data_IF_803994966911
#
_entry.id   IF_803994966911
#
_cell.length_a   1.000
_cell.length_b   1.000
_cell.length_c   1.000
_cell.angle_alpha   90.00
_cell.angle_beta   90.00
_cell.angle_gamma   90.00
#
_symmetry.space_group_name_H-M   'P 1'
#
loop_
_entity.id
_entity.type
_entity.pdbx_description
1 polymer ?
#
# COMPACT_ATOMS: atom_id res chain seq x y z
N UNK A 1 8.28 -7.63 7.18
CA UNK A 1 7.22 -7.38 6.87
C UNK A 1 6.73 -7.99 5.62
N UNK A 2 5.24 -8.53 5.18
CA UNK A 2 5.06 -8.87 3.91
C UNK A 2 4.46 -7.89 3.10
N UNK A 3 5.08 -7.95 1.86
CA UNK A 3 4.40 -7.04 0.92
C UNK A 3 3.34 -7.42 -0.13
N UNK A 4 1.98 -6.24 0.41
CA UNK A 4 0.73 -6.74 0.06
C UNK A 4 0.69 -5.87 -1.05
N UNK A 5 -0.17 -6.63 -2.45
CA UNK A 5 -0.20 -6.44 -3.34
C UNK A 5 -1.73 -7.08 -4.18
N UNK A 6 -2.31 -6.19 -5.27
CA UNK A 6 -3.25 -6.98 -6.01
C UNK A 6 -2.93 -7.63 -7.00
N UNK A 7 -3.42 -9.09 -6.58
CA UNK A 7 -3.30 -10.27 -7.36
C UNK A 7 -4.53 -10.71 -7.95
N UNK A 8 -4.79 -9.94 -9.02
CA UNK A 8 -5.75 -9.95 -9.74
C UNK A 8 -5.92 -11.07 -11.10
N UNK A 9 -7.01 -11.76 -11.46
CA UNK A 9 -7.20 -12.54 -12.50
C UNK A 9 -6.20 -12.28 -13.90
N UNK A 10 -5.97 -10.56 -14.10
CA UNK A 10 -4.96 -10.26 -15.23
C UNK A 10 -4.32 -9.24 -14.33
N UNK A 11 -2.90 -9.25 -14.70
CA UNK A 11 -1.61 -8.66 -14.35
C UNK A 11 -1.66 -6.96 -14.69
N UNK A 12 -1.36 -6.45 -13.83
CA UNK A 12 -1.51 -5.11 -13.67
C UNK A 12 -0.25 -4.79 -13.27
N UNK A 13 0.20 -3.56 -14.70
CA UNK A 13 1.56 -3.54 -14.61
C UNK A 13 1.92 -2.56 -13.48
N UNK A 14 0.88 -1.75 -13.16
CA UNK A 14 1.25 -0.61 -11.86
C UNK A 14 1.27 -1.66 -10.26
N UNK A 15 0.78 -1.98 -10.17
CA UNK A 15 0.29 -3.14 -9.14
C UNK A 15 1.66 -4.22 -8.93
N UNK A 16 2.33 -4.43 -10.08
CA UNK A 16 3.73 -5.32 -10.23
C UNK A 16 4.72 -4.99 -9.90
N UNK A 17 4.51 -3.24 -10.08
CA UNK A 17 5.71 -2.40 -9.37
C UNK A 17 6.27 -2.50 -8.17
N UNK A 18 4.56 -3.23 -7.43
CA UNK A 18 5.50 -3.08 -5.93
C UNK A 18 6.55 -4.17 -5.81
N UNK A 19 6.59 -5.21 -6.03
CA UNK A 19 7.07 -6.43 -6.37
C UNK A 19 8.78 -6.49 -6.84
N UNK A 20 8.32 -5.00 -7.51
CA UNK A 20 10.26 -4.26 -7.97
C UNK A 20 11.28 -3.30 -7.37
N UNK A 21 9.96 -2.67 -6.89
CA UNK A 21 10.65 -1.09 -6.39
C UNK A 21 10.59 -1.04 -5.06
N UNK A 22 9.61 -1.88 -4.03
CA UNK A 22 10.11 -1.80 -2.48
C UNK A 22 11.06 -2.46 -1.97
N UNK A 23 11.11 -4.02 -2.63
CA UNK A 23 12.25 -4.97 -2.19
C UNK A 23 13.57 -4.21 -2.52
N UNK A 24 14.04 -3.49 -3.77
CA UNK A 24 14.84 -2.72 -4.20
C UNK A 24 15.48 -1.68 -3.07
N UNK A 25 14.48 -0.90 -2.60
CA UNK A 25 14.60 0.54 -2.32
C UNK A 25 14.55 0.22 -0.72
N UNK A 26 14.27 -0.88 -0.34
CA UNK A 26 14.63 -1.21 1.15
C UNK A 26 14.39 -2.55 1.47
N UNK A 27 15.43 -3.81 1.09
CA UNK A 27 15.24 -4.86 0.77
C UNK A 27 15.40 -5.37 2.42
N UNK A 28 15.83 -4.77 3.49
CA UNK A 28 15.68 -5.45 4.61
C UNK A 28 14.34 -5.86 5.60
N UNK A 29 13.44 -3.93 4.74
CA UNK A 29 11.98 -4.27 5.50
C UNK A 29 11.04 -5.81 4.98
N UNK A 30 11.54 -6.30 3.90
CA UNK A 30 10.67 -7.22 3.00
C UNK A 30 11.17 -8.60 4.16
N UNK A 31 11.14 -9.43 5.53
CA UNK A 31 12.02 -10.66 5.28
C UNK A 31 10.84 -11.82 5.51
N UNK A 32 9.16 -11.87 5.38
CA UNK A 32 8.18 -12.15 4.74
C UNK A 32 7.57 -12.35 6.25
N UNK A 33 7.90 -11.85 6.91
CA UNK A 33 6.86 -11.92 8.57
C UNK A 33 5.18 -11.24 7.44
N UNK A 34 4.38 -12.46 7.92
CA UNK A 34 3.58 -12.23 7.76
C UNK A 34 2.26 -11.95 8.96
N UNK A 35 2.78 -11.68 10.15
CA UNK A 35 2.24 -10.59 11.17
C UNK A 35 1.86 -8.70 10.83
N UNK A 36 2.88 -8.60 9.75
CA UNK A 36 2.96 -7.09 9.59
C UNK A 36 3.06 -7.22 7.66
N UNK A 37 1.79 -6.13 7.07
CA UNK A 37 1.64 -6.34 5.69
C UNK A 37 2.23 -4.79 5.51
N UNK A 38 2.70 -4.75 4.00
CA UNK A 38 2.97 -3.00 3.79
C UNK A 38 2.29 -3.02 2.14
N UNK A 39 1.42 -1.75 2.33
CA UNK A 39 0.60 -1.45 1.24
C UNK A 39 1.68 -0.26 0.46
N UNK A 40 1.72 -0.84 -0.36
CA UNK A 40 2.62 0.13 -1.25
C UNK A 40 1.84 0.91 -3.19
N UNK A 41 2.12 0.57 -3.70
CA UNK A 41 1.53 1.52 -5.10
C UNK A 41 0.27 0.75 -5.47
N UNK A 42 -0.89 1.42 -5.96
CA UNK A 42 -2.38 1.12 -5.89
C UNK A 42 -3.34 1.82 -5.33
N UNK A 43 -4.49 1.02 -6.24
CA UNK A 43 -5.98 1.57 -5.58
C UNK A 43 -6.45 0.47 -4.12
N UNK A 44 -5.44 -0.57 -3.76
CA UNK A 44 -5.56 -1.27 -3.04
C UNK A 44 -6.06 -0.76 -1.61
N UNK A 45 -6.41 0.21 -0.91
CA UNK A 45 -6.61 0.78 0.21
C UNK A 45 -8.21 -0.54 0.61
N UNK A 46 -8.50 -1.27 1.51
CA UNK A 46 -9.37 -1.57 1.66
C UNK A 46 -9.44 -3.07 1.06
N UNK A 47 -8.60 -3.46 0.30
CA UNK A 47 -8.39 -4.96 0.36
C UNK A 47 -8.43 -5.89 1.20
N UNK A 48 -8.37 -7.24 1.18
CA UNK A 48 -8.63 -8.15 2.28
C UNK A 48 -7.46 -8.64 1.87
N UNK A 49 -6.52 -8.85 3.85
CA UNK A 49 -5.47 -9.27 3.95
C UNK A 49 -5.22 -10.09 5.11
N UNK A 50 -6.11 -11.30 4.85
CA UNK A 50 -5.84 -12.24 5.59
C UNK A 50 -4.64 -13.04 6.76
N UNK A 51 -4.73 -13.19 7.69
CA UNK A 51 -3.79 -13.42 8.90
C UNK A 51 -2.77 -12.24 8.94
N UNK A 52 -2.21 -11.26 8.33
CA UNK A 52 -2.10 -9.67 8.71
C UNK A 52 -2.68 -9.29 9.36
N UNK A 53 -1.62 -8.68 10.93
CA UNK A 53 -2.42 -8.78 12.35
C UNK A 53 -1.66 -6.70 12.51
N UNK A 54 -0.87 -6.04 11.46
CA UNK A 54 -0.89 -4.96 11.55
C UNK A 54 -0.69 -4.39 10.05
N UNK A 55 -1.25 -2.98 9.75
CA UNK A 55 -0.71 -2.60 7.73
C UNK A 55 0.01 -1.54 8.26
N UNK A 56 1.30 -1.26 7.11
CA UNK A 56 1.84 0.26 6.67
C UNK A 56 1.38 0.42 5.36
N UNK A 57 0.66 1.49 5.63
CA UNK A 57 -0.07 2.22 4.53
C UNK A 57 1.14 2.90 3.76
N UNK A 58 1.55 2.81 2.76
CA UNK A 58 2.70 3.88 2.57
C UNK A 58 2.19 4.29 0.71
N UNK A 59 1.84 5.44 0.51
CA UNK A 59 1.40 5.70 -0.86
C UNK A 59 0.11 5.57 -1.55
N UNK A 60 -0.47 4.36 -1.16
CA UNK A 60 -1.99 3.60 -1.98
C UNK A 60 -2.97 4.59 -1.73
N UNK A 61 -3.90 4.26 -2.62
CA UNK A 61 -5.20 5.02 -2.79
C UNK A 61 -6.64 4.22 -2.47
N UNK A 62 -7.31 4.58 -1.71
CA UNK A 62 -8.74 4.17 -1.89
C UNK A 62 -9.77 4.24 -2.82
N UNK A 63 -10.71 3.44 -3.41
CA UNK A 63 -11.38 3.75 -4.52
C UNK A 63 -12.37 2.35 -4.78
N UNK A 64 -11.55 0.99 -4.42
CA UNK A 64 -12.38 0.15 -5.08
C UNK A 64 -13.20 -0.48 -4.00
N UNK A 65 -12.70 -1.08 -3.09
CA UNK A 65 -13.11 -1.57 -1.70
C UNK A 65 -13.93 -0.72 -1.01
N UNK A 66 -14.73 -1.26 -0.27
CA UNK A 66 -15.55 -0.74 0.58
C UNK A 66 -14.63 -0.82 2.01
N UNK A 67 -14.74 0.32 2.21
CA UNK A 67 -13.59 0.79 3.93
C UNK A 67 -14.21 0.25 5.34
N UNK A 68 -15.83 -0.35 5.18
CA UNK A 68 -16.61 -0.66 6.73
C UNK A 68 -16.02 -1.76 6.86
N UNK A 69 -15.36 -2.28 6.15
CA UNK A 69 -15.19 -3.87 6.75
C UNK A 69 -13.57 -3.86 6.80
N UNK A 70 -12.97 -2.77 6.45
CA UNK A 70 -11.65 -2.66 6.38
C UNK A 70 -11.27 -2.41 7.89
N UNK A 71 -11.22 -3.35 9.01
CA UNK A 71 -10.75 -3.48 10.58
C UNK A 71 -9.34 -3.80 10.77
N UNK A 72 -8.09 -4.15 10.13
CA UNK A 72 -6.72 -4.49 10.59
C UNK A 72 -6.17 -3.17 11.04
N UNK A 73 -5.37 -3.34 12.32
CA UNK A 73 -4.85 -2.30 12.72
C UNK A 73 -3.70 -1.14 11.29
N UNK A 74 -3.74 -0.60 12.09
CA UNK A 74 -3.03 0.21 10.65
C UNK A 74 -1.82 1.54 10.79
N UNK A 75 -0.93 2.04 10.18
CA UNK A 75 -0.09 3.03 10.50
C UNK A 75 -0.21 3.74 8.72
N UNK A 76 -1.13 5.00 8.68
CA UNK A 76 -1.01 5.85 7.54
C UNK A 76 0.17 6.72 7.76
N UNK A 77 1.32 6.04 6.71
CA UNK A 77 2.48 6.91 6.59
C UNK A 77 2.38 7.85 5.59
N UNK A 78 2.10 7.69 4.05
CA UNK A 78 1.27 8.46 3.23
C UNK A 78 0.02 7.76 2.76
N UNK A 79 -0.40 8.23 1.95
CA UNK A 79 -1.40 8.08 0.74
C UNK A 79 -1.49 8.32 -0.35
N UNK A 80 -2.58 8.59 -1.30
CA UNK A 80 -1.71 8.53 -3.07
C UNK A 80 -1.75 10.04 -2.87
N UNK A 81 -2.92 10.42 -2.09
CA UNK A 81 -3.21 11.98 -2.84
C UNK A 81 -4.70 12.70 -1.59
N UNK A 82 -4.88 13.67 -1.16
CA UNK A 82 -6.02 14.36 -0.82
C UNK A 82 -7.07 13.88 -0.75
N UNK A 83 -7.81 12.88 -1.94
CA UNK A 83 -9.10 11.91 -1.58
C UNK A 83 -9.19 10.81 -0.46
N UNK A 84 -7.82 10.50 -1.04
CA UNK A 84 -7.85 9.35 -0.33
C UNK A 84 -7.30 9.16 1.70
N UNK A 85 -6.92 10.55 1.36
CA UNK A 85 -6.55 11.19 2.95
C UNK A 85 -8.04 11.24 3.65
N UNK A 86 -9.12 12.11 3.04
CA UNK A 86 -10.35 12.38 3.05
C UNK A 86 -11.13 11.06 3.27
N UNK A 87 -10.58 10.45 2.42
CA UNK A 87 -11.84 8.39 2.90
C UNK A 87 -11.62 8.11 4.09
N UNK A 88 -10.44 8.25 4.93
CA UNK A 88 -9.55 7.57 5.76
C UNK A 88 -9.68 8.22 6.76
N UNK A 89 -10.40 9.67 6.88
CA UNK A 89 -10.31 10.75 7.84
C UNK A 89 -8.75 10.78 8.29
N UNK A 90 -8.11 10.68 7.76
CA UNK A 90 -6.56 11.06 8.20
C UNK A 90 -6.37 12.50 7.74
N UNK A 91 -5.05 13.07 8.61
CA UNK A 91 -4.22 14.49 8.59
C UNK A 91 -4.00 14.88 7.00
N UNK A 92 -4.04 15.90 6.39
CA UNK A 92 -3.76 16.36 5.53
C UNK A 92 -2.65 16.35 4.88
N UNK A 93 -1.88 16.35 5.86
CA UNK A 93 0.05 16.25 5.84
C UNK A 93 0.37 14.82 5.09
N UNK A 94 -0.89 13.40 5.63
CA UNK A 94 -0.23 12.59 5.12
C UNK A 94 -0.63 12.02 3.56
N UNK A 95 -1.16 13.12 2.91
CA UNK A 95 -1.44 13.00 1.34
C UNK A 95 -0.60 13.74 0.54
N UNK A 96 0.32 12.81 -0.02
CA UNK A 96 1.62 12.84 -0.60
C UNK A 96 1.53 12.29 -2.14
N UNK A 97 1.81 11.60 -2.36
CA UNK A 97 1.68 11.21 -4.10
C UNK A 97 1.72 9.52 -4.00
N UNK A 98 1.89 8.48 -4.86
CA UNK A 98 1.65 7.06 -5.69
C UNK A 98 3.21 7.04 -6.01
N UNK A 99 3.58 5.93 -4.91
CA UNK A 99 4.36 5.50 -4.55
C UNK A 99 5.83 5.40 -6.17
N UNK A 100 5.03 4.73 -7.27
CA UNK A 100 5.04 4.85 -8.57
C UNK A 100 6.13 5.98 -8.97
N UNK A 101 5.99 6.86 -8.63
CA UNK A 101 6.76 8.39 -8.38
C UNK A 101 8.96 7.93 -8.03
N UNK A 102 8.72 6.76 -7.37
CA UNK A 102 9.73 6.88 -7.10
C UNK A 102 10.63 5.75 -7.95
N UNK A 103 10.01 4.94 -8.90
CA UNK A 103 10.06 4.14 -10.36
C UNK A 103 11.55 4.68 -10.66
N UNK A 104 12.27 5.75 -11.13
CA UNK A 104 12.87 6.30 -11.40
C UNK A 104 14.46 6.28 -10.53
N UNK A 105 14.18 6.08 -9.52
CA UNK A 105 15.53 5.60 -8.73
C UNK A 105 16.32 4.12 -8.93
N UNK A 106 15.50 3.06 -9.29
CA UNK A 106 15.87 2.14 -10.10
C UNK A 106 16.56 1.92 -11.73
N UNK A 107 16.70 2.97 -12.05
CA UNK A 107 17.38 3.52 -12.96
C UNK A 107 18.56 3.68 -12.90
#
# INVERSE_FOLDING_TARGET
MELIACRNARPNFGDDLNGVLWPALAPELFDQDKSEGFLGIGTIVGMPTPGVGFLHVFSSGVGYDRLDGWKTPRRLWCVRGPLSARALGAEPHVALTDGAVLVPRLL
#
